data_IF_710834313428
#
_entry.id   IF_710834313428
#
_cell.length_a   1.000
_cell.length_b   1.000
_cell.length_c   1.000
_cell.angle_alpha   90.00
_cell.angle_beta   90.00
_cell.angle_gamma   90.00
#
_symmetry.space_group_name_H-M   'P 1'
#
loop_
_entity.id
_entity.type
_entity.pdbx_description
1 polymer ?
#
# COMPACT_ATOMS: atom_id res chain seq x y z
N UNK A 1 5.59 4.77 15.38
CA UNK A 1 6.31 4.16 14.11
C UNK A 1 8.35 4.38 14.58
N UNK A 2 8.91 3.60 14.44
CA UNK A 2 10.21 3.50 15.01
C UNK A 2 10.92 4.71 14.47
N UNK A 3 12.01 5.10 15.60
CA UNK A 3 12.84 6.45 14.93
C UNK A 3 13.73 6.66 14.23
N UNK A 4 14.25 5.37 13.98
CA UNK A 4 15.49 5.32 12.80
C UNK A 4 14.71 4.92 11.44
N UNK A 5 13.76 4.24 11.48
CA UNK A 5 12.65 4.20 10.26
C UNK A 5 12.23 5.84 9.49
N UNK A 6 11.90 6.73 10.55
CA UNK A 6 12.17 8.19 10.06
C UNK A 6 13.14 8.98 9.90
N UNK A 7 14.35 8.54 10.44
CA UNK A 7 15.45 9.00 10.16
C UNK A 7 16.31 8.85 8.79
N UNK A 8 15.82 7.29 8.17
CA UNK A 8 16.62 6.76 7.22
C UNK A 8 15.42 7.64 5.71
N UNK A 9 14.22 7.63 6.04
CA UNK A 9 13.02 7.62 5.29
C UNK A 9 13.74 9.36 4.49
N UNK A 10 13.93 10.12 5.88
CA UNK A 10 14.04 11.95 6.16
C UNK A 10 15.63 11.79 5.04
N UNK A 11 16.24 11.01 5.71
CA UNK A 11 17.78 11.11 4.91
C UNK A 11 17.94 10.79 3.07
N UNK A 12 16.67 9.96 2.41
CA UNK A 12 16.63 9.37 1.99
C UNK A 12 15.58 10.75 0.87
N UNK A 13 15.37 12.29 1.00
CA UNK A 13 14.81 12.81 1.15
C UNK A 13 13.17 12.75 0.74
N UNK A 14 12.30 11.42 1.65
CA UNK A 14 10.89 10.72 1.78
C UNK A 14 10.75 11.42 3.10
N UNK A 15 9.60 12.29 3.13
CA UNK A 15 8.89 13.07 4.28
C UNK A 15 7.86 12.03 4.44
N UNK A 16 8.05 11.01 5.38
CA UNK A 16 6.89 10.14 5.51
C UNK A 16 5.27 10.75 6.25
N UNK A 17 5.37 11.61 7.16
CA UNK A 17 4.29 12.88 7.19
C UNK A 17 3.91 13.09 6.47
N UNK A 18 4.24 13.91 5.09
CA UNK A 18 3.60 14.74 3.93
C UNK A 18 3.47 13.68 3.34
N UNK A 19 4.17 12.36 2.70
CA UNK A 19 3.72 11.55 1.86
C UNK A 19 2.99 10.39 2.40
N UNK A 20 2.81 10.12 4.09
CA UNK A 20 1.48 9.29 4.35
C UNK A 20 0.47 9.98 5.21
N UNK A 21 -0.84 9.73 4.40
CA UNK A 21 -1.73 10.47 5.18
C UNK A 21 -2.83 9.15 5.83
N UNK A 22 -3.27 8.29 7.21
CA UNK A 22 -3.58 7.37 7.52
C UNK A 22 -5.31 7.98 7.00
N UNK A 23 -6.03 6.60 6.60
CA UNK A 23 -7.53 7.25 6.08
C UNK A 23 -8.07 6.51 7.21
N UNK A 24 -8.65 7.12 7.99
CA UNK A 24 -9.81 6.51 9.29
C UNK A 24 -10.96 6.09 8.89
N UNK A 25 -11.08 4.59 8.97
CA UNK A 25 -11.99 3.90 8.36
C UNK A 25 -13.00 3.66 9.21
N UNK A 26 -14.63 3.74 9.17
CA UNK A 26 -15.91 4.01 10.03
C UNK A 26 -16.20 2.14 10.09
N UNK A 27 -15.77 1.32 11.15
CA UNK A 27 -16.35 0.50 11.68
C UNK A 27 -15.06 -0.49 11.17
N UNK A 28 -15.37 -2.00 11.56
CA UNK A 28 -14.94 -3.13 11.68
C UNK A 28 -15.40 -3.46 9.80
N UNK A 29 -13.91 -3.22 9.17
CA UNK A 29 -14.18 -3.82 7.46
C UNK A 29 -13.62 -5.44 7.95
N UNK A 30 -14.23 -6.41 7.19
CA UNK A 30 -13.35 -7.87 6.98
C UNK A 30 -13.19 -7.81 5.48
N UNK A 31 -11.65 -7.63 5.67
CA UNK A 31 -10.55 -8.25 4.77
C UNK A 31 -10.23 -9.20 4.71
N UNK A 32 -9.82 -9.62 3.21
CA UNK A 32 -9.87 -11.14 2.84
C UNK A 32 -8.73 -11.33 1.89
N UNK A 33 -7.79 -12.20 2.44
CA UNK A 33 -6.58 -12.30 1.22
C UNK A 33 -6.81 -12.35 -0.19
N UNK A 34 -6.30 -12.62 -0.71
CA UNK A 34 -6.36 -13.46 -2.09
C UNK A 34 -6.78 -15.09 -2.40
N UNK A 35 -6.53 -15.77 -1.14
CA UNK A 35 -6.80 -17.67 -1.03
C UNK A 35 -8.34 -16.78 -0.77
N UNK A 36 -8.67 -16.19 -0.21
CA UNK A 36 -10.40 -15.79 0.46
C UNK A 36 -10.07 -15.93 1.96
N UNK A 37 -9.19 -16.15 2.93
CA UNK A 37 -9.00 -16.28 3.93
C UNK A 37 -9.09 -14.74 4.53
N UNK A 38 -9.57 -14.91 5.73
CA UNK A 38 -9.87 -13.54 6.26
C UNK A 38 -8.70 -13.28 6.87
N UNK A 39 -8.08 -11.74 7.15
CA UNK A 39 -6.62 -11.44 6.99
C UNK A 39 -6.67 -10.31 8.78
N UNK A 40 -6.51 -10.52 9.27
CA UNK A 40 -5.89 -9.09 10.23
C UNK A 40 -5.29 -8.00 9.71
N UNK A 41 -6.06 -6.24 9.79
CA UNK A 41 -6.11 -5.26 9.08
C UNK A 41 -5.35 -4.43 9.79
N UNK A 42 -4.17 -4.07 9.81
CA UNK A 42 -3.61 -2.89 10.60
C UNK A 42 -3.94 -1.65 10.60
N UNK A 43 -4.65 -1.32 9.19
CA UNK A 43 -5.18 0.58 8.53
C UNK A 43 -4.79 0.55 7.49
N UNK A 44 -5.78 1.70 7.03
CA UNK A 44 -5.61 2.10 5.28
C UNK A 44 -4.57 3.59 5.39
N UNK A 45 -3.90 3.55 4.47
CA UNK A 45 -2.50 4.88 4.44
C UNK A 45 -3.26 5.38 2.49
N UNK A 46 -3.11 6.83 2.50
CA UNK A 46 -2.72 7.29 1.51
C UNK A 46 -1.20 7.50 1.01
N UNK A 47 -0.65 6.68 0.03
CA UNK A 47 1.02 6.89 -0.20
C UNK A 47 1.13 7.73 -1.69
N UNK A 48 1.59 9.13 -1.49
CA UNK A 48 2.24 9.20 -2.94
C UNK A 48 3.19 8.33 -3.67
N UNK A 49 2.76 7.57 -4.60
CA UNK A 49 3.80 6.71 -5.64
C UNK A 49 4.37 7.82 -6.59
N UNK A 50 5.43 7.29 -7.23
CA UNK A 50 6.11 7.62 -8.09
C UNK A 50 6.50 6.66 -9.26
N UNK A 51 5.06 6.90 -9.95
CA UNK A 51 4.80 5.74 -11.33
C UNK A 51 5.71 5.77 -12.54
N UNK A 52 5.92 7.05 -12.90
CA UNK A 52 6.91 7.43 -14.18
C UNK A 52 7.62 8.65 -13.41
N UNK A 53 8.47 8.47 -13.68
CA UNK A 53 10.45 10.24 -13.44
C UNK A 53 8.80 11.01 -13.66
N UNK A 54 8.66 12.23 -12.58
CA UNK A 54 7.83 13.43 -12.41
C UNK A 54 6.41 12.88 -12.07
N UNK A 55 5.88 11.68 -12.62
CA UNK A 55 4.41 11.99 -12.06
C UNK A 55 4.23 10.70 -10.97
N UNK A 56 4.00 11.73 -10.01
CA UNK A 56 3.29 11.12 -8.48
C UNK A 56 1.06 11.26 -8.59
N UNK A 57 1.58 9.88 -8.24
CA UNK A 57 0.14 9.69 -8.07
C UNK A 57 -0.10 9.17 -6.43
N UNK A 58 -1.44 9.58 -5.98
CA UNK A 58 -2.08 9.04 -4.70
C UNK A 58 -2.66 8.02 -5.10
N UNK A 59 -2.31 7.12 -4.15
CA UNK A 59 -3.24 5.53 -4.03
C UNK A 59 -3.34 5.60 -2.75
N UNK A 60 -4.69 4.96 -2.71
CA UNK A 60 -5.23 4.27 -1.05
C UNK A 60 -4.72 2.55 -1.07
N UNK A 61 -3.97 2.11 0.30
CA UNK A 61 -3.35 1.26 -0.02
C UNK A 61 -4.18 0.91 1.53
N UNK A 62 -4.29 -0.70 1.79
CA UNK A 62 -4.75 -1.40 2.80
C UNK A 62 -3.14 -1.84 3.46
N UNK A 63 -2.81 -1.61 4.93
CA UNK A 63 -1.72 -2.33 5.32
C UNK A 63 -2.41 -3.38 6.40
N UNK A 64 -2.08 -4.40 5.38
CA UNK A 64 -2.45 -6.33 6.68
C UNK A 64 -0.87 -6.27 7.55
N UNK A 65 -1.40 -6.93 8.54
CA UNK A 65 -0.16 -7.73 9.49
C UNK A 65 0.29 -8.46 8.44
N UNK A 66 1.46 -8.63 7.75
CA UNK A 66 2.56 -8.99 7.29
C UNK A 66 3.19 -10.11 8.46
N UNK A 67 3.42 -11.25 7.54
CA UNK A 67 4.31 -12.01 8.24
C UNK A 67 5.62 -11.88 7.71
N UNK A 68 5.52 -11.28 6.23
CA UNK A 68 6.82 -11.07 5.55
C UNK A 68 6.98 -9.72 5.20
N UNK A 69 8.13 -9.33 4.44
CA UNK A 69 8.28 -7.84 3.53
C UNK A 69 7.71 -7.71 2.72
N UNK A 70 6.58 -8.16 2.55
CA UNK A 70 5.73 -8.33 1.15
C UNK A 70 4.60 -6.95 1.10
N UNK A 71 4.99 -6.22 -0.25
CA UNK A 71 3.37 -5.26 -0.35
C UNK A 71 2.79 -5.85 -1.08
N UNK A 72 1.08 -5.77 -0.93
CA UNK A 72 0.24 -6.08 -1.60
C UNK A 72 -0.04 -4.47 -2.12
N UNK A 73 -0.22 -4.44 -3.78
CA UNK A 73 -0.78 -3.61 -4.24
C UNK A 73 -1.90 -3.99 -4.67
N UNK A 74 -3.37 -3.33 -4.21
CA UNK A 74 -4.59 -4.15 -4.89
C UNK A 74 -4.58 -3.21 -6.72
N UNK A 75 -5.32 -4.02 -7.03
CA UNK A 75 -5.69 -3.58 -8.79
C UNK A 75 -5.90 -2.23 -8.79
N UNK A 76 -6.49 -1.06 -7.85
CA UNK A 76 -6.68 0.17 -7.97
C UNK A 76 -4.97 0.69 -7.92
N UNK A 77 -4.43 0.73 -7.85
CA UNK A 77 -2.76 0.81 -8.35
C UNK A 77 -2.67 0.94 -9.40
N UNK A 78 -3.22 -0.90 -10.08
CA UNK A 78 -2.85 -1.10 -11.39
C UNK A 78 -2.96 -0.12 -12.67
N UNK A 79 -4.23 0.58 -12.03
CA UNK A 79 -4.57 1.40 -12.92
C UNK A 79 -3.75 2.94 -13.21
N UNK A 80 -3.23 3.16 -12.23
CA UNK A 80 -1.93 3.71 -12.66
C UNK A 80 -0.14 3.41 -13.02
N UNK A 81 -0.20 1.77 -12.48
CA UNK A 81 0.92 1.23 -12.90
C UNK A 81 0.64 0.76 -14.76
N UNK A 82 1.40 1.21 -15.58
CA UNK A 82 1.50 0.32 -16.86
C UNK A 82 1.96 -1.48 -16.65
N UNK A 83 1.01 -2.45 -15.91
CA UNK A 83 1.50 -3.54 -16.03
C UNK A 83 0.32 -4.33 -15.87
N UNK A 84 0.80 -4.98 -17.19
CA UNK A 84 -0.24 -6.18 -17.99
C UNK A 84 -0.31 -7.35 -16.95
N UNK A 85 -1.72 -6.85 -16.70
CA UNK A 85 -2.30 -7.96 -15.92
C UNK A 85 -2.03 -9.61 -16.13
N UNK A 86 -1.33 -10.14 -15.50
CA UNK A 86 -1.30 -11.60 -16.03
C UNK A 86 -2.04 -12.48 -15.20
N UNK A 87 -2.97 -12.75 -16.03
CA UNK A 87 -4.01 -13.47 -15.70
C UNK A 87 -3.61 -14.69 -15.70
N UNK A 88 -3.18 -15.47 -14.78
CA UNK A 88 -3.26 -16.96 -14.95
C UNK A 88 -4.74 -17.86 -14.11
N UNK A 89 -5.52 -17.87 -15.63
CA UNK A 89 -6.59 -18.92 -15.86
C UNK A 89 -6.47 -20.20 -15.56
N UNK A 90 -6.66 -20.93 -14.54
CA UNK A 90 -6.62 -22.51 -15.15
C UNK A 90 -7.32 -23.19 -14.08
N UNK A 91 -8.38 -23.96 -14.97
CA UNK A 91 -10.04 -24.41 -14.38
C UNK A 91 -10.18 -24.98 -13.16
#
# INVERSE_FOLDING_TARGET
>A
MPLRIREEALDSGFDLDREIVEIKQKGQQSIYDASGNRTRFKGAIRLNVEVHPGRKRRIALFVMYGIDETVVLGTNALSFATVTQCSYISY
#
